data_IF_465905916893
#
_entry.id   IF_465905916893
#
_cell.length_a   1.000
_cell.length_b   1.000
_cell.length_c   1.000
_cell.angle_alpha   90.00
_cell.angle_beta   90.00
_cell.angle_gamma   90.00
#
_symmetry.space_group_name_H-M   'P 1'
#
loop_
_entity.id
_entity.type
_entity.pdbx_description
1 polymer ?
#
# COMPACT_ATOMS: atom_id res chain seq x y z
N UNK A 1 -5.68 10.20 8.34
CA UNK A 1 -6.37 10.15 9.63
C UNK A 1 -5.99 10.13 11.33
N UNK A 2 -5.25 8.97 11.40
CA UNK A 2 -4.31 8.63 12.31
C UNK A 2 -4.16 10.10 13.34
N UNK A 3 -3.43 10.93 12.17
CA UNK A 3 -2.38 12.38 12.50
C UNK A 3 -3.40 13.07 12.84
N UNK A 4 -5.18 13.16 12.93
CA UNK A 4 -5.83 14.18 13.41
C UNK A 4 -6.08 13.30 14.92
N UNK A 5 -6.51 12.10 14.68
CA UNK A 5 -6.60 11.44 15.86
C UNK A 5 -5.83 11.46 17.28
N UNK A 6 -4.64 11.71 16.64
CA UNK A 6 -3.52 11.71 18.06
C UNK A 6 -3.47 13.24 18.09
N UNK A 7 -3.64 13.74 17.10
CA UNK A 7 -3.80 15.92 17.44
C UNK A 7 -4.84 15.99 18.83
N UNK A 8 -5.52 15.20 18.00
CA UNK A 8 -6.83 15.29 19.74
C UNK A 8 -6.68 14.97 20.71
N UNK A 9 -6.07 13.89 20.66
CA UNK A 9 -5.67 12.98 21.97
C UNK A 9 -4.48 14.29 22.92
N UNK A 10 -3.21 14.36 22.19
CA UNK A 10 -2.94 15.61 22.48
C UNK A 10 -3.21 16.56 23.42
N UNK A 11 -4.33 17.29 22.24
CA UNK A 11 -4.87 18.50 22.53
C UNK A 11 -5.62 18.48 24.08
N UNK A 12 -6.43 17.16 24.51
CA UNK A 12 -7.55 16.83 25.45
C UNK A 12 -7.21 16.37 26.67
N UNK A 13 -5.91 15.18 26.38
CA UNK A 13 -5.80 14.34 27.07
C UNK A 13 -4.32 14.84 27.42
N UNK A 14 -3.30 15.37 26.60
CA UNK A 14 -1.99 15.51 27.15
C UNK A 14 -1.34 13.87 26.68
N UNK A 15 -1.76 13.19 26.11
CA UNK A 15 -1.50 11.75 26.14
C UNK A 15 0.19 11.46 25.68
N UNK A 16 1.00 11.28 26.82
CA UNK A 16 2.20 10.68 26.25
C UNK A 16 2.64 9.94 25.08
N UNK A 17 3.28 10.81 24.00
CA UNK A 17 4.09 10.19 23.34
C UNK A 17 2.88 10.21 21.70
N UNK A 18 1.73 11.09 21.54
CA UNK A 18 0.93 11.15 20.65
C UNK A 18 1.53 12.47 19.99
N UNK A 19 1.99 13.41 20.37
CA UNK A 19 3.40 13.97 20.00
C UNK A 19 4.31 13.99 18.75
N UNK A 20 4.31 12.45 18.98
CA UNK A 20 5.21 11.53 17.64
C UNK A 20 4.91 12.20 16.52
N UNK A 21 3.58 11.93 16.53
CA UNK A 21 2.50 11.62 15.37
C UNK A 21 2.42 13.09 14.45
N UNK A 22 3.03 14.14 14.89
CA UNK A 22 3.05 15.22 14.42
C UNK A 22 4.16 15.34 13.26
N UNK A 23 5.33 15.07 13.82
CA UNK A 23 6.28 14.71 13.28
C UNK A 23 6.15 13.99 11.75
N UNK A 24 6.98 14.92 10.30
CA UNK A 24 6.60 14.10 9.17
C UNK A 24 7.43 13.28 8.74
N UNK A 25 8.49 13.11 9.51
CA UNK A 25 9.89 12.33 9.14
C UNK A 25 9.16 10.87 10.17
N UNK A 26 8.65 10.93 11.44
CA UNK A 26 8.29 9.42 11.75
C UNK A 26 7.03 9.05 10.98
N UNK A 27 5.68 9.46 10.56
CA UNK A 27 4.61 9.53 9.43
C UNK A 27 4.95 8.94 8.47
N UNK A 28 6.12 9.52 7.55
CA UNK A 28 6.81 8.48 6.41
C UNK A 28 7.52 7.74 6.94
N UNK A 29 7.97 7.48 7.44
CA UNK A 29 8.85 6.10 7.76
C UNK A 29 7.67 5.06 8.25
N UNK A 30 6.74 5.52 9.15
CA UNK A 30 5.66 4.65 9.76
C UNK A 30 4.80 4.27 8.18
N UNK A 31 4.48 5.28 6.89
CA UNK A 31 3.62 4.75 5.91
C UNK A 31 4.98 3.74 5.14
N UNK A 32 5.83 4.21 5.16
CA UNK A 32 6.84 3.29 4.43
C UNK A 32 6.54 1.75 4.74
N UNK A 33 6.71 1.27 5.87
CA UNK A 33 6.89 0.17 6.84
C UNK A 33 5.73 -0.15 6.67
N UNK A 34 4.28 0.30 6.90
CA UNK A 34 2.89 -0.17 6.39
C UNK A 34 2.75 -0.41 4.83
N UNK A 35 3.52 0.57 4.34
CA UNK A 35 3.57 -0.39 2.95
C UNK A 35 3.85 -1.22 2.86
N UNK A 36 5.23 -1.29 3.20
CA UNK A 36 6.15 -2.82 2.54
C UNK A 36 5.26 -3.92 3.42
N UNK A 37 4.78 -3.97 4.85
CA UNK A 37 3.69 -4.86 5.26
C UNK A 37 2.72 -5.66 4.44
N UNK A 38 2.17 -4.25 4.12
CA UNK A 38 0.70 -4.69 3.39
C UNK A 38 1.00 -5.20 2.09
N UNK A 39 1.84 -4.54 1.31
CA UNK A 39 2.31 -5.59 0.28
C UNK A 39 2.81 -7.16 0.07
N UNK A 40 4.11 -7.20 1.25
CA UNK A 40 5.12 -8.45 1.50
C UNK A 40 3.85 -9.34 2.07
N UNK A 41 2.73 -8.92 2.68
CA UNK A 41 2.04 -9.73 3.61
C UNK A 41 0.43 -10.45 2.62
N UNK A 42 -0.10 -9.45 2.31
CA UNK A 42 -1.14 -9.63 1.08
C UNK A 42 -0.76 -9.74 -0.27
N UNK A 43 0.37 -9.67 -0.82
CA UNK A 43 0.96 -9.83 -1.83
C UNK A 43 0.38 -11.32 -2.39
N UNK A 44 0.75 -12.43 -1.97
CA UNK A 44 0.79 -13.68 -1.89
C UNK A 44 -1.39 -14.17 -2.39
N UNK A 45 -1.69 -13.18 -0.60
CA UNK A 45 -3.11 -13.85 -1.04
C UNK A 45 -3.94 -12.78 -1.86
N UNK A 46 -3.28 -11.97 -2.81
CA UNK A 46 -4.08 -10.79 -4.13
C UNK A 46 -3.29 -11.38 -5.28
N UNK A 47 -2.13 -12.18 -5.21
CA UNK A 47 -1.80 -12.68 -6.65
C UNK A 47 -2.43 -13.98 -6.77
N UNK A 48 -2.77 -14.82 -5.82
CA UNK A 48 -3.57 -16.03 -5.63
C UNK A 48 -5.54 -15.80 -6.18
N UNK A 49 -5.58 -14.25 -5.80
CA UNK A 49 -6.82 -13.67 -6.33
C UNK A 49 -7.08 -13.49 -7.55
N UNK A 50 -6.23 -12.61 -8.08
CA UNK A 50 -5.96 -12.36 -9.31
C UNK A 50 -5.95 -13.42 -10.38
N UNK A 51 -4.98 -14.71 -10.07
CA UNK A 51 -4.65 -15.90 -10.58
C UNK A 51 -6.29 -16.46 -11.19
N UNK A 52 -7.09 -16.83 -9.67
CA UNK A 52 -8.36 -16.88 -9.75
C UNK A 52 -9.41 -16.30 -11.15
N UNK A 53 -9.07 -15.47 -10.83
CA UNK A 53 -10.00 -14.28 -11.82
C UNK A 53 -9.86 -14.45 -13.28
N UNK A 54 -9.17 -15.18 -13.91
CA UNK A 54 -8.36 -15.37 -15.39
C UNK A 54 -7.72 -14.58 -15.67
N UNK A 55 -6.96 -13.25 -14.94
CA UNK A 55 -6.44 -12.06 -15.46
C UNK A 55 -5.09 -12.48 -15.36
N UNK A 56 -4.92 -13.42 -16.16
CA UNK A 56 -3.72 -14.23 -16.47
C UNK A 56 -3.57 -13.56 -18.28
N UNK A 57 -2.10 -13.20 -18.27
CA UNK A 57 -2.06 -12.94 -20.37
C UNK A 57 -1.90 -14.06 -20.72
N UNK A 58 -2.78 -13.50 -22.08
CA UNK A 58 -2.87 -14.44 -23.23
C UNK A 58 -1.53 -14.08 -23.99
N UNK A 59 -0.64 -15.96 -23.65
CA UNK A 59 0.52 -15.47 -23.87
C UNK A 59 -0.07 -16.22 -25.72
N UNK A 60 0.74 -14.60 -26.77
CA UNK A 60 0.43 -15.18 -28.05
C UNK A 60 1.50 -15.87 -28.73
N UNK A 61 1.97 -16.78 -28.88
CA UNK A 61 2.75 -17.74 -29.65
C UNK A 61 4.23 -16.46 -30.30
N UNK A 62 5.01 -16.38 -30.10
CA UNK A 62 5.83 -15.53 -30.42
C UNK A 62 7.19 -16.23 -30.99
N UNK A 63 7.31 -17.35 -30.65
CA UNK A 63 8.87 -18.61 -30.97
C UNK A 63 9.73 -17.83 -30.07
N UNK A 64 9.82 -17.00 -28.79
CA UNK A 64 10.71 -16.52 -27.71
C UNK A 64 10.68 -17.59 -26.96
N UNK A 65 12.09 -17.71 -26.84
CA UNK A 65 13.04 -18.78 -25.66
C UNK A 65 12.06 -17.80 -24.44
N UNK A 66 11.76 -18.98 -23.24
CA UNK A 66 11.03 -18.30 -22.58
C UNK A 66 9.94 -17.80 -22.08
N UNK A 67 9.17 -17.64 -23.35
CA UNK A 67 7.78 -17.27 -23.43
C UNK A 67 6.87 -18.02 -22.30
N UNK A 68 6.98 -19.02 -22.73
CA UNK A 68 6.07 -20.16 -22.21
C UNK A 68 6.03 -20.56 -20.68
N UNK A 69 7.07 -19.53 -20.28
CA UNK A 69 7.59 -19.82 -18.58
C UNK A 69 6.89 -18.24 -18.07
N UNK A 70 6.49 -17.33 -18.78
CA UNK A 70 5.70 -16.16 -18.58
C UNK A 70 4.01 -16.50 -18.51
N UNK A 71 3.41 -17.55 -19.22
CA UNK A 71 2.41 -18.27 -19.14
C UNK A 71 1.55 -18.57 -17.94
N UNK A 72 0.75 -17.79 -17.32
CA UNK A 72 -0.06 -17.89 -16.06
C UNK A 72 0.56 -16.90 -15.09
N UNK A 73 1.64 -15.78 -15.24
CA UNK A 73 1.78 -14.76 -14.27
C UNK A 73 0.53 -13.82 -14.13
N UNK A 74 -0.08 -13.61 -13.04
CA UNK A 74 -1.57 -13.08 -13.32
C UNK A 74 -0.69 -11.47 -13.67
N UNK A 75 -1.41 -11.06 -14.51
CA UNK A 75 -1.83 -9.59 -15.21
C UNK A 75 -2.38 -8.95 -13.86
N UNK A 76 -2.16 -7.17 -13.83
CA UNK A 76 -2.34 -6.34 -12.76
C UNK A 76 -2.02 -6.35 -11.39
N UNK A 77 -0.58 -6.49 -11.22
CA UNK A 77 -0.03 -6.33 -10.08
C UNK A 77 0.43 -5.23 -9.38
N UNK A 78 -0.22 -4.29 -10.33
CA UNK A 78 -0.10 -2.68 -9.67
C UNK A 78 -1.64 -2.51 -8.86
N UNK A 79 -2.39 -3.50 -8.38
CA UNK A 79 -3.50 -3.10 -7.69
C UNK A 79 -2.50 -2.91 -6.44
N UNK A 80 -1.72 -3.84 -6.37
CA UNK A 80 -0.80 -4.69 -4.75
C UNK A 80 -0.05 -3.06 -4.46
N UNK A 81 0.38 -2.42 -5.42
CA UNK A 81 0.97 -1.02 -5.04
C UNK A 81 -0.02 0.14 -4.78
N UNK A 82 -0.85 -0.02 -5.83
CA UNK A 82 -2.24 1.24 -5.20
C UNK A 82 -2.40 0.77 -3.95
N UNK A 83 -2.93 -0.18 -3.38
CA UNK A 83 -3.53 -0.68 -1.85
C UNK A 83 -2.38 -0.42 -0.53
N UNK A 84 -1.34 -0.66 -1.46
CA UNK A 84 -0.09 -0.57 -0.45
C UNK A 84 0.35 0.70 -0.46
N UNK A 85 -0.29 1.54 -1.19
CA UNK A 85 0.11 2.87 -1.46
C UNK A 85 -0.81 3.82 -0.40
N UNK A 86 -2.31 3.80 -1.44
CA UNK A 86 -3.25 4.41 -0.42
C UNK A 86 -3.38 4.30 1.25
N UNK A 87 -3.68 3.10 1.67
CA UNK A 87 -4.08 2.71 3.02
C UNK A 87 -3.43 3.32 4.16
N UNK A 88 -1.96 3.36 3.81
CA UNK A 88 -0.53 4.15 4.66
C UNK A 88 -1.33 5.48 4.63
N UNK A 89 -1.30 6.02 3.33
CA UNK A 89 -1.58 7.68 2.77
C UNK A 89 -2.65 8.31 3.70
N UNK A 90 -3.71 7.23 3.34
CA UNK A 90 -5.27 7.48 4.15
C UNK A 90 -4.72 7.24 5.58
N UNK A 91 -4.11 6.49 6.10
CA UNK A 91 -4.55 6.38 7.70
C UNK A 91 -3.26 7.76 8.59
N UNK A 92 -1.84 7.85 7.64
CA UNK A 92 -0.68 8.79 8.19
C UNK A 92 -0.69 9.99 7.66
N UNK A 93 -1.16 10.82 6.49
CA UNK A 93 -0.94 11.57 6.03
C UNK A 93 -2.20 12.86 6.94
N UNK A 94 -1.67 13.47 6.42
CA UNK A 94 -2.72 15.02 6.81
C UNK A 94 -3.28 15.22 5.46
N UNK A 95 -4.65 14.86 5.62
CA UNK A 95 -5.76 14.91 4.67
C UNK A 95 -6.08 16.18 3.93
N UNK A 96 -5.62 17.63 4.47
CA UNK A 96 -5.83 18.78 4.58
C UNK A 96 -4.95 19.51 3.71
N UNK A 97 -3.67 18.76 3.27
CA UNK A 97 -2.71 19.03 2.80
C UNK A 97 -3.33 18.96 0.89
N UNK A 98 -2.78 20.08 0.63
CA UNK A 98 -2.89 20.28 -1.05
C UNK A 98 -1.96 19.60 -1.97
N UNK A 99 -1.24 18.85 -0.96
CA UNK A 99 0.21 18.49 -1.83
C UNK A 99 -0.18 16.46 -1.49
N UNK A 100 -1.22 16.08 -0.95
CA UNK A 100 -1.94 14.71 -0.70
C UNK A 100 -3.01 14.98 -1.64
N UNK A 101 -4.14 16.04 -1.99
CA UNK A 101 -5.28 15.66 -2.38
C UNK A 101 -5.67 16.47 -3.77
#
# INVERSE_FOLDING_TARGET
MLYYLFEYLESQFSFPGASVFQFITFRAAAAFILSLLISAINGKRIIAFLQKQQVGESVRDLGLAGQIQKAGTPTMGGIIIILATLIPVFLLAKLDNIYVI
#
